data_IF_293764724426
#
_entry.id   IF_293764724426
#
_cell.length_a   1.000
_cell.length_b   1.000
_cell.length_c   1.000
_cell.angle_alpha   90.00
_cell.angle_beta   90.00
_cell.angle_gamma   90.00
#
_symmetry.space_group_name_H-M   'P 1'
#
loop_
_entity.id
_entity.type
_entity.pdbx_description
1 polymer ?
#
# COMPACT_ATOMS: atom_id res chain seq x y z
N UNK A 1 44.85 -52.14 0.19
CA UNK A 1 43.76 -50.92 1.56
C UNK A 1 42.40 -51.08 0.59
N UNK A 2 41.22 -51.32 0.86
CA UNK A 2 40.61 -51.03 2.13
C UNK A 2 39.98 -49.70 1.85
N UNK A 3 38.55 -49.01 2.28
CA UNK A 3 37.43 -49.81 2.12
C UNK A 3 36.19 -49.11 1.55
N UNK A 4 35.04 -50.08 0.97
CA UNK A 4 33.71 -49.51 0.53
C UNK A 4 33.65 -48.14 1.41
N UNK A 5 32.93 -47.31 0.61
CA UNK A 5 31.85 -46.69 1.12
C UNK A 5 30.27 -46.79 0.27
N UNK A 6 29.60 -48.23 0.91
CA UNK A 6 28.11 -48.17 0.59
C UNK A 6 27.61 -47.23 1.44
N UNK A 7 26.25 -46.67 0.96
CA UNK A 7 25.28 -46.19 1.59
C UNK A 7 25.16 -44.97 2.52
N UNK A 8 24.80 -43.86 1.41
CA UNK A 8 23.84 -42.63 1.98
C UNK A 8 22.84 -42.04 0.81
N UNK A 9 21.85 -42.92 0.80
CA UNK A 9 20.46 -42.91 0.44
C UNK A 9 19.75 -41.47 1.49
N UNK A 10 20.28 -40.20 1.07
CA UNK A 10 19.40 -39.28 1.84
C UNK A 10 18.24 -39.49 0.70
N UNK A 11 17.11 -40.25 1.59
CA UNK A 11 15.78 -39.58 1.51
C UNK A 11 15.95 -38.08 1.72
N UNK A 12 15.83 -37.06 0.91
CA UNK A 12 15.32 -35.55 1.19
C UNK A 12 13.69 -36.09 1.19
N UNK A 13 12.92 -36.39 2.10
CA UNK A 13 11.85 -35.89 1.92
C UNK A 13 11.71 -34.90 1.30
N UNK A 14 10.96 -34.94 0.31
CA UNK A 14 10.53 -33.96 -0.55
C UNK A 14 9.93 -32.77 0.31
N UNK A 15 10.60 -31.76 0.72
CA UNK A 15 9.88 -30.61 1.50
C UNK A 15 9.15 -29.95 1.02
N UNK A 16 7.79 -29.68 1.03
CA UNK A 16 6.80 -29.39 0.34
C UNK A 16 7.42 -28.19 -0.26
N UNK A 17 8.28 -27.94 -1.22
CA UNK A 17 8.94 -26.63 -1.59
C UNK A 17 7.36 -26.16 -2.61
N UNK A 18 6.67 -25.58 -0.81
CA UNK A 18 5.54 -24.49 -1.72
C UNK A 18 6.33 -23.46 -2.79
N UNK A 19 5.89 -23.67 -3.88
CA UNK A 19 6.40 -23.26 -4.97
C UNK A 19 5.19 -21.72 -4.89
N UNK A 20 6.00 -20.54 -4.06
CA UNK A 20 5.47 -19.18 -3.77
C UNK A 20 5.84 -19.19 -4.91
N UNK A 21 5.01 -18.68 -6.09
CA UNK A 21 4.16 -18.08 -7.29
C UNK A 21 4.23 -15.91 -6.74
N UNK A 22 5.32 -15.84 -7.18
CA UNK A 22 5.78 -14.32 -7.47
C UNK A 22 5.13 -13.48 -8.18
N UNK A 23 3.54 -12.58 -7.80
CA UNK A 23 3.42 -12.04 -8.93
C UNK A 23 3.68 -11.02 -8.99
N UNK A 24 4.06 -9.99 -9.96
CA UNK A 24 4.26 -8.89 -10.12
C UNK A 24 2.98 -7.95 -10.60
N UNK A 25 2.76 -6.87 -9.80
CA UNK A 25 1.80 -5.78 -10.29
C UNK A 25 1.83 -4.17 -10.09
N UNK A 26 1.30 -3.54 -10.85
CA UNK A 26 1.72 -1.98 -10.94
C UNK A 26 0.17 -1.19 -9.81
N UNK A 27 -0.22 -2.17 -9.44
CA UNK A 27 -1.20 -1.69 -8.76
C UNK A 27 -0.95 -2.02 -7.25
N UNK A 28 -0.78 -0.76 -6.80
CA UNK A 28 -0.70 0.06 -5.21
C UNK A 28 -1.67 -0.91 -4.30
N UNK A 29 -3.08 -0.77 -5.02
CA UNK A 29 -4.39 -1.26 -3.99
C UNK A 29 -4.37 -0.45 -2.90
N UNK A 30 -4.92 0.76 -3.45
CA UNK A 30 -4.74 1.76 -2.77
C UNK A 30 -6.50 1.71 -1.53
N UNK A 31 -6.13 2.00 -0.93
CA UNK A 31 -7.63 2.28 0.22
C UNK A 31 -7.42 2.85 1.30
N UNK A 32 -8.49 3.59 1.73
CA UNK A 32 -9.08 4.25 2.51
C UNK A 32 -9.10 3.82 4.32
N UNK A 33 -8.41 4.15 5.10
CA UNK A 33 -9.29 3.52 6.53
C UNK A 33 -9.78 4.79 7.11
N UNK A 34 -11.27 4.46 7.40
CA UNK A 34 -11.45 5.74 8.31
C UNK A 34 -11.32 5.58 9.90
N UNK A 35 -11.25 6.71 10.58
CA UNK A 35 -11.14 6.30 12.13
C UNK A 35 -11.96 4.94 12.80
N UNK A 36 -13.14 4.65 12.02
CA UNK A 36 -14.14 3.98 12.45
C UNK A 36 -13.46 2.59 12.12
N UNK A 37 -12.65 2.59 11.38
CA UNK A 37 -12.37 1.37 10.91
C UNK A 37 -13.12 0.79 9.53
N UNK A 38 -13.73 1.78 8.90
CA UNK A 38 -14.36 1.57 7.56
C UNK A 38 -13.52 1.67 6.55
N UNK A 39 -13.36 0.87 5.77
CA UNK A 39 -12.45 0.38 4.79
C UNK A 39 -13.26 1.33 3.23
N UNK A 40 -12.57 1.99 2.89
CA UNK A 40 -13.25 3.04 1.25
C UNK A 40 -12.44 2.40 0.04
N UNK A 41 -13.19 1.53 -0.69
CA UNK A 41 -12.09 1.25 -2.06
C UNK A 41 -12.55 2.83 -2.99
N UNK A 42 -11.39 2.58 -4.01
CA UNK A 42 -11.57 3.70 -5.14
C UNK A 42 -12.93 3.39 -5.77
N UNK A 43 -13.37 4.53 -6.02
CA UNK A 43 -14.66 4.50 -6.63
C UNK A 43 -14.50 4.31 -8.05
N UNK A 44 -13.37 5.30 -8.39
CA UNK A 44 -12.85 5.53 -9.89
C UNK A 44 -11.22 5.57 -9.89
N UNK A 45 -11.01 5.12 -10.87
CA UNK A 45 -9.30 5.22 -11.63
C UNK A 45 -8.61 5.85 -12.65
N UNK A 46 -8.45 6.84 -12.79
CA UNK A 46 -7.96 7.21 -13.89
C UNK A 46 -6.37 7.29 -14.18
N UNK A 47 -5.97 7.18 -14.69
CA UNK A 47 -4.57 6.59 -14.77
C UNK A 47 -3.43 6.42 -13.68
N UNK A 48 -2.71 7.76 -12.66
CA UNK A 48 -2.10 7.97 -11.65
C UNK A 48 -3.56 8.18 -10.91
N UNK A 49 -4.40 8.47 -10.83
CA UNK A 49 -5.49 9.53 -10.48
C UNK A 49 -6.43 8.59 -9.80
N UNK A 50 -6.84 8.24 -8.34
CA UNK A 50 -7.83 7.59 -7.42
C UNK A 50 -8.45 8.43 -7.03
N UNK A 51 -10.35 8.55 -7.37
CA UNK A 51 -11.25 9.06 -6.78
C UNK A 51 -11.96 7.83 -5.56
N UNK A 52 -12.28 8.59 -4.32
CA UNK A 52 -12.70 7.85 -3.43
C UNK A 52 -13.70 8.78 -2.86
N UNK A 53 -15.38 8.44 -2.50
CA UNK A 53 -16.32 8.72 -1.96
C UNK A 53 -16.30 8.66 -0.89
N UNK A 54 -16.35 9.86 0.03
CA UNK A 54 -16.24 9.88 1.59
C UNK A 54 -17.70 10.42 2.32
N UNK A 55 -17.93 9.83 3.30
CA UNK A 55 -19.50 9.97 3.99
C UNK A 55 -19.01 10.75 4.67
N UNK A 56 -20.06 11.61 5.52
CA UNK A 56 -20.00 12.67 6.30
C UNK A 56 -19.07 11.96 7.73
N UNK A 57 -18.81 13.05 8.13
CA UNK A 57 -18.25 13.62 9.77
C UNK A 57 -17.03 13.04 9.91
N UNK A 58 -16.15 12.58 9.11
CA UNK A 58 -14.72 11.87 8.69
C UNK A 58 -13.54 13.58 9.17
N UNK A 59 -13.36 13.05 9.50
CA UNK A 59 -12.02 14.78 10.66
C UNK A 59 -10.79 14.01 9.50
N UNK A 60 -10.43 12.82 9.56
CA UNK A 60 -9.04 11.81 8.93
C UNK A 60 -9.45 10.98 8.60
N UNK A 61 -8.46 10.22 7.63
CA UNK A 61 -8.53 9.20 6.56
C UNK A 61 -7.15 8.41 7.19
N UNK A 62 -6.87 7.43 6.87
CA UNK A 62 -5.50 6.69 6.41
C UNK A 62 -5.51 6.14 5.27
N UNK A 63 -4.59 6.53 4.31
CA UNK A 63 -4.49 6.24 3.30
C UNK A 63 -3.53 5.02 3.16
N UNK A 64 -3.99 3.72 3.02
CA UNK A 64 -3.36 2.24 3.07
C UNK A 64 -2.79 1.91 1.63
N UNK A 65 -1.73 1.80 1.35
CA UNK A 65 -1.15 1.26 0.24
C UNK A 65 -0.23 -0.27 0.32
N UNK A 66 -0.23 -0.59 -0.67
CA UNK A 66 1.14 -1.91 -1.07
C UNK A 66 2.33 -1.19 -0.86
N UNK A 67 3.27 -1.70 0.06
CA UNK A 67 4.46 -1.83 -0.08
C UNK A 67 5.20 -2.14 -0.56
N UNK A 68 6.82 -1.84 -1.64
CA UNK A 68 7.72 -2.57 -2.15
C UNK A 68 8.68 -2.25 -1.35
N UNK A 69 9.10 -2.94 -1.47
CA UNK A 69 11.22 -2.57 -1.25
C UNK A 69 11.76 -2.90 -2.27
N UNK A 70 12.83 -1.75 -2.72
CA UNK A 70 13.16 -2.17 -3.88
C UNK A 70 14.14 -3.07 -4.19
N UNK A 71 15.33 -3.48 -3.23
CA UNK A 71 15.84 -4.74 -2.87
C UNK A 71 15.50 -6.20 -3.22
N UNK A 72 13.63 -6.35 -2.84
CA UNK A 72 13.48 -7.28 -3.78
C UNK A 72 12.84 -6.99 -5.21
N UNK A 73 12.65 -6.43 -5.54
CA UNK A 73 12.76 -6.16 -7.03
C UNK A 73 13.62 -6.25 -7.83
N UNK A 74 14.77 -5.11 -7.59
CA UNK A 74 16.35 -5.03 -8.63
C UNK A 74 17.19 -5.57 -8.43
N UNK A 75 17.44 -6.31 -7.27
CA UNK A 75 18.44 -6.95 -6.46
C UNK A 75 19.10 -6.29 -5.82
N UNK A 76 20.45 -6.99 -4.92
CA UNK A 76 21.61 -7.06 -4.34
C UNK A 76 22.51 -4.94 -3.78
N UNK A 77 22.30 -4.93 -4.94
CA UNK A 77 23.23 -3.55 -5.34
C UNK A 77 21.95 -2.27 -5.39
N UNK A 78 21.49 -2.47 -4.61
CA UNK A 78 20.39 -1.29 -4.23
C UNK A 78 19.93 -1.29 -3.18
N UNK A 79 20.74 -0.61 -2.17
CA UNK A 79 20.68 -0.28 -0.56
C UNK A 79 19.72 0.36 -0.10
N UNK A 80 18.36 0.80 -0.94
CA UNK A 80 17.13 1.40 -0.40
C UNK A 80 16.76 -0.24 0.40
N UNK A 81 16.59 0.00 1.68
CA UNK A 81 15.45 -1.42 2.12
C UNK A 81 13.90 -0.60 2.54
N UNK A 82 13.98 0.59 2.48
CA UNK A 82 12.49 1.72 2.85
C UNK A 82 11.23 0.98 2.34
N UNK A 83 10.17 0.52 3.05
CA UNK A 83 9.29 -0.01 2.07
C UNK A 83 8.47 1.77 2.15
N UNK A 84 8.43 1.24 0.42
CA UNK A 84 8.08 2.23 -0.13
C UNK A 84 6.21 2.15 -0.58
N UNK A 85 5.18 2.90 -0.53
CA UNK A 85 4.03 2.81 -0.65
C UNK A 85 3.78 3.33 -2.23
N UNK A 86 3.60 4.54 -2.11
CA UNK A 86 3.26 5.51 -2.98
C UNK A 86 4.18 6.73 -2.51
N UNK A 87 4.02 7.60 -3.67
CA UNK A 87 4.30 9.10 -3.71
C UNK A 87 3.11 9.81 -3.83
N UNK A 88 2.41 10.45 -3.30
CA UNK A 88 1.53 11.45 -3.40
C UNK A 88 1.65 12.86 -3.89
N UNK A 89 1.11 13.18 -5.08
CA UNK A 89 1.95 14.68 -5.45
C UNK A 89 0.47 15.47 -5.04
N UNK A 90 -0.39 15.08 -5.89
CA UNK A 90 -1.92 16.16 -5.39
C UNK A 90 -2.97 15.40 -4.73
N UNK A 91 -3.51 15.96 -3.75
CA UNK A 91 -4.95 16.25 -3.19
C UNK A 91 -5.85 16.81 -2.95
N UNK A 92 -7.08 16.63 -3.66
CA UNK A 92 -8.29 17.48 -3.67
C UNK A 92 -9.24 16.80 -2.96
N UNK A 93 -9.71 17.61 -2.45
CA UNK A 93 -11.01 17.43 -1.89
C UNK A 93 -12.40 18.34 -2.52
N UNK A 94 -13.96 17.84 -3.01
CA UNK A 94 -14.89 18.26 -3.80
C UNK A 94 -15.59 17.93 -2.97
N UNK A 95 -16.58 19.03 -2.20
CA UNK A 95 -17.31 19.08 -1.35
C UNK A 95 -18.55 20.21 -2.01
N UNK A 96 -19.71 20.01 -1.57
CA UNK A 96 -20.56 20.88 -1.93
C UNK A 96 -20.56 22.47 -1.92
N UNK A 97 -19.76 22.70 -1.11
CA UNK A 97 -19.17 24.58 -1.33
C UNK A 97 -18.00 24.63 -2.12
N UNK A 98 -17.15 23.89 -2.87
CA UNK A 98 -16.76 23.99 -4.03
C UNK A 98 -15.21 22.85 -3.83
N UNK A 99 -14.05 22.93 -4.31
CA UNK A 99 -12.82 21.57 -4.44
C UNK A 99 -11.85 22.53 -2.93
N UNK A 100 -10.89 22.08 -2.22
CA UNK A 100 -9.81 22.04 -1.46
C UNK A 100 -8.97 21.30 -1.97
N UNK A 101 -7.84 22.33 -1.87
CA UNK A 101 -6.93 21.40 -1.63
C UNK A 101 -6.16 20.85 -0.48
N UNK A 102 -5.31 19.58 0.13
CA UNK A 102 -4.90 19.06 1.04
C UNK A 102 -3.95 19.26 1.00
N UNK A 103 -2.72 19.62 1.71
CA UNK A 103 -1.42 20.13 1.32
C UNK A 103 -0.42 19.58 2.57
N UNK A 104 -1.39 19.23 3.82
CA UNK A 104 -0.64 18.49 5.04
C UNK A 104 0.19 17.24 4.98
N UNK A 105 0.19 16.76 3.69
CA UNK A 105 1.41 15.75 3.37
C UNK A 105 2.86 16.58 2.73
N UNK A 106 2.33 17.92 2.13
CA UNK A 106 3.86 18.55 1.92
C UNK A 106 4.55 19.89 2.85
N UNK A 107 4.21 19.83 4.10
CA UNK A 107 4.40 20.27 5.04
C UNK A 107 6.00 19.98 5.79
N UNK A 108 6.36 20.68 6.89
CA UNK A 108 7.88 20.34 7.23
C UNK A 108 7.15 19.33 8.40
N UNK A 109 6.53 19.92 9.01
CA UNK A 109 5.74 18.37 10.21
C UNK A 109 4.50 17.70 9.42
N UNK A 110 5.26 17.02 9.06
CA UNK A 110 4.00 15.88 8.26
C UNK A 110 3.32 15.10 9.35
N UNK A 111 2.06 14.61 9.07
CA UNK A 111 1.43 13.25 9.85
C UNK A 111 1.81 12.35 9.57
N UNK A 112 1.34 11.36 10.45
CA UNK A 112 2.27 9.82 10.82
C UNK A 112 2.15 9.14 9.42
N UNK A 113 3.36 8.43 9.39
CA UNK A 113 3.06 7.60 8.10
C UNK A 113 3.78 8.25 6.90
N UNK A 114 3.92 9.69 6.74
CA UNK A 114 4.77 10.33 5.54
C UNK A 114 6.01 10.01 5.99
N UNK A 115 6.77 10.17 4.95
CA UNK A 115 7.90 10.18 4.93
C UNK A 115 8.83 11.76 4.61
N UNK A 116 10.14 11.86 5.47
CA UNK A 116 10.27 13.22 5.64
C UNK A 116 10.81 13.66 3.83
N UNK A 117 10.82 15.16 3.26
CA UNK A 117 11.46 15.18 2.00
C UNK A 117 12.39 14.88 1.62
N UNK A 118 12.00 13.82 0.51
CA UNK A 118 13.08 13.42 -0.45
C UNK A 118 13.99 14.35 -1.49
N UNK A 119 13.83 15.34 -1.22
CA UNK A 119 14.08 16.36 -2.23
C UNK A 119 13.29 16.64 -3.32
N UNK A 120 11.76 16.10 -3.58
CA UNK A 120 11.04 16.22 -4.62
C UNK A 120 10.40 17.26 -4.57
N UNK A 121 9.97 17.85 -5.43
CA UNK A 121 9.22 18.67 -5.68
C UNK A 121 7.51 19.03 -5.83
N UNK A 122 6.92 18.77 -4.31
CA UNK A 122 5.48 18.35 -4.41
C UNK A 122 5.41 17.15 -4.17
N UNK A 123 6.14 16.22 -3.77
CA UNK A 123 5.38 14.52 -3.76
C UNK A 123 6.42 14.33 -2.83
N UNK A 124 5.34 13.54 -1.50
CA UNK A 124 5.49 13.27 -0.11
C UNK A 124 5.30 11.80 -0.67
N UNK A 125 6.36 11.03 -0.10
CA UNK A 125 6.41 9.33 0.22
C UNK A 125 5.58 8.98 1.38
N UNK A 126 5.05 7.82 1.17
CA UNK A 126 4.36 6.85 2.51
C UNK A 126 5.11 5.98 2.86
N UNK A 127 4.86 5.35 3.57
CA UNK A 127 5.77 4.28 4.05
C UNK A 127 4.16 2.85 4.17
N UNK A 128 3.71 3.18 3.20
CA UNK A 128 1.87 2.03 3.19
C UNK A 128 1.33 2.59 4.29
N UNK A 129 0.98 2.91 5.02
CA UNK A 129 -0.08 3.33 5.80
C UNK A 129 0.02 5.09 6.60
N UNK A 130 -0.48 6.31 5.50
CA UNK A 130 -0.07 7.89 5.80
C UNK A 130 -1.47 8.33 6.50
N UNK A 131 -1.63 9.24 7.52
CA UNK A 131 -2.85 9.94 7.90
C UNK A 131 -2.75 11.12 6.98
N UNK A 132 -3.79 11.47 6.37
CA UNK A 132 -4.32 12.13 5.97
C UNK A 132 -5.51 13.25 6.59
N UNK A 133 -4.94 14.68 6.94
CA UNK A 133 -6.06 15.11 7.62
C UNK A 133 -7.18 15.48 7.02
N UNK A 134 -8.39 15.63 6.84
CA UNK A 134 -9.41 16.22 5.66
C UNK A 134 -9.99 17.70 6.84
N UNK A 135 -9.69 17.93 7.64
CA UNK A 135 -10.04 19.32 8.53
C UNK A 135 -11.73 18.96 8.58
N UNK A 136 -12.37 20.16 8.91
CA UNK A 136 -13.88 20.47 9.01
C UNK A 136 -14.70 20.34 7.30
N UNK A 137 -14.00 19.86 6.34
CA UNK A 137 -14.73 20.32 5.36
C UNK A 137 -16.00 18.94 5.09
N UNK A 138 -15.52 18.15 5.55
CA UNK A 138 -17.01 17.28 5.65
C UNK A 138 -18.00 17.03 7.08
N UNK A 139 -17.70 18.07 7.97
CA UNK A 139 -18.66 18.09 8.85
C UNK A 139 -19.98 18.71 8.67
N UNK A 140 -20.63 18.52 9.05
CA UNK A 140 -22.57 18.98 9.33
C UNK A 140 -22.94 18.05 7.96
N UNK A 141 -23.30 16.75 8.05
CA UNK A 141 -23.59 15.49 7.15
C UNK A 141 -23.32 16.17 5.71
N UNK A 142 -22.04 16.72 5.33
CA UNK A 142 -21.95 16.78 3.91
C UNK A 142 -20.83 15.48 3.63
N UNK A 143 -21.02 14.88 2.29
CA UNK A 143 -20.26 13.87 1.75
C UNK A 143 -19.23 15.12 0.72
N UNK A 144 -18.22 14.21 0.31
CA UNK A 144 -17.30 14.79 -0.68
C UNK A 144 -16.51 13.59 -1.32
N UNK A 145 -15.87 13.73 -2.54
CA UNK A 145 -14.57 13.15 -3.09
C UNK A 145 -13.69 13.42 -3.20
N UNK A 146 -12.82 12.53 -2.57
CA UNK A 146 -11.12 12.96 -2.70
C UNK A 146 -10.86 12.32 -4.13
N UNK A 147 -10.23 13.09 -4.28
CA UNK A 147 -8.99 12.88 -5.61
C UNK A 147 -7.62 13.01 -5.14
N UNK A 148 -6.57 11.87 -5.83
CA UNK A 148 -5.24 11.74 -4.85
C UNK A 148 -4.65 11.22 -6.24
N UNK A 149 -3.54 11.78 -6.43
CA UNK A 149 -2.79 11.55 -7.59
C UNK A 149 -1.10 10.44 -7.45
N UNK A 150 -1.06 9.54 -7.41
CA UNK A 150 -0.35 8.52 -6.87
C UNK A 150 0.72 8.43 -7.93
N UNK A 151 2.12 8.79 -7.65
CA UNK A 151 3.22 7.82 -8.20
C UNK A 151 4.06 6.90 -7.61
N UNK A 152 3.66 6.02 -8.51
CA UNK A 152 4.15 4.46 -8.07
C UNK A 152 5.36 4.71 -7.73
N UNK A 153 6.21 3.84 -6.85
CA UNK A 153 7.33 3.57 -6.24
C UNK A 153 8.07 2.26 -7.58
N UNK A 154 7.34 1.18 -8.36
CA UNK A 154 7.52 0.61 -9.27
C UNK A 154 6.85 -0.27 -9.32
N UNK A 155 7.00 -1.73 -10.00
CA UNK A 155 6.29 -2.83 -10.00
C UNK A 155 6.31 -3.43 -8.21
N UNK A 156 5.24 -3.82 -7.87
CA UNK A 156 4.78 -4.04 -6.37
C UNK A 156 4.86 -5.64 -6.58
N UNK A 157 5.45 -6.83 -6.16
CA UNK A 157 5.55 -8.01 -5.63
C UNK A 157 4.39 -8.21 -4.88
N UNK A 158 3.55 -9.33 -5.18
CA UNK A 158 2.76 -9.70 -4.29
C UNK A 158 2.86 -11.56 -4.26
N UNK A 159 2.95 -11.60 -3.06
CA UNK A 159 3.11 -12.94 -2.58
C UNK A 159 1.27 -13.02 -2.48
N UNK A 160 1.52 -14.25 -3.64
CA UNK A 160 0.03 -15.31 -3.27
C UNK A 160 0.56 -15.92 -2.43
N UNK A 161 -0.51 -16.04 -1.05
CA UNK A 161 -0.71 -17.35 0.16
C UNK A 161 -1.25 -18.25 -0.46
N UNK A 162 -1.47 -19.62 -0.68
CA UNK A 162 -2.09 -20.77 -1.37
C UNK A 162 -2.95 -20.85 -0.02
N UNK A 163 -4.30 -20.49 -0.88
CA UNK A 163 -5.44 -20.76 0.11
C UNK A 163 -5.32 -22.16 1.02
N UNK A 164 -4.74 -22.44 2.50
CA UNK A 164 -4.99 -23.49 3.07
C UNK A 164 -5.98 -23.46 3.25
N UNK A 165 -6.85 -24.62 2.18
CA UNK A 165 -8.32 -24.59 2.24
C UNK A 165 -8.15 -25.42 3.81
N UNK A 166 -9.36 -24.65 4.45
CA UNK A 166 -9.83 -25.20 5.77
C UNK A 166 -10.99 -26.56 4.87
N UNK A 167 -10.74 -27.51 4.95
CA UNK A 167 -11.19 -28.86 5.05
C UNK A 167 -12.29 -28.75 6.35
N UNK A 168 -13.60 -27.88 6.09
CA UNK A 168 -14.27 -28.17 7.26
C UNK A 168 -14.63 -29.96 7.39
N UNK A 169 -14.30 -29.60 9.05
CA UNK A 169 -15.03 -31.98 9.11
C UNK A 169 -16.30 -31.26 9.09
N UNK A 170 -16.85 -32.34 8.68
CA UNK A 170 -18.71 -32.27 8.90
C UNK A 170 -18.73 -33.07 10.01
N UNK A 171 -19.59 -33.17 11.03
CA UNK A 171 -20.37 -33.53 12.01
C UNK A 171 -21.06 -35.18 11.66
#
# INVERSE_FOLDING_TARGET
MFYKLKCRENKVNATNVQTETIHISNDPDLLLLTEKGGTIRPLRREGPVYSFMLPSDIPSVRLVSRTNRPCDVIGPFVDDRRPMGGGVEDVQLLVVKGPYKITSHLHARKPQGWYEDMGGNGVAWTDGNAVLPLGNYLLGGKIGMLSLRIQTAGPYQIKLQADTGRTAQTV
#
